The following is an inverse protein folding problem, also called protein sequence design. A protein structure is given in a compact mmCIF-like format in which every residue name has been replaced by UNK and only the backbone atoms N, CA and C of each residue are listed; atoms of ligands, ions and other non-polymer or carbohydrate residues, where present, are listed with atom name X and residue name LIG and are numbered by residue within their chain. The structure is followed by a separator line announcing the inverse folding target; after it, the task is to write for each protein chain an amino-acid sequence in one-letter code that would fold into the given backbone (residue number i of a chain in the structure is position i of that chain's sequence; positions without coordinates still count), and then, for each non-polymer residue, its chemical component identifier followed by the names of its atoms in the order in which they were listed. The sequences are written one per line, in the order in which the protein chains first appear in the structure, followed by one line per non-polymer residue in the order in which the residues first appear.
data_IF_393106535022
#
_entry.id   IF_393106535022
#
_cell.length_a   1.000
_cell.length_b   1.000
_cell.length_c   1.000
_cell.angle_alpha   90.00
_cell.angle_beta   90.00
_cell.angle_gamma   90.00
#
_symmetry.space_group_name_H-M   'P 1'
#
loop_
_entity.id
_entity.type
_entity.pdbx_description
1 polymer ?
#
# COMPACT_ATOMS: atom_id res chain seq x y z
N UNK A 1 -13.29 -15.82 20.62
CA UNK A 1 -11.65 -16.01 20.89
C UNK A 1 -10.77 -15.82 19.72
N UNK A 2 -10.35 -14.14 19.71
CA UNK A 2 -9.20 -13.80 18.53
C UNK A 2 -7.74 -14.75 18.67
N UNK A 3 -7.90 -15.76 17.41
CA UNK A 3 -6.45 -16.35 17.69
C UNK A 3 -5.42 -16.01 16.96
N UNK A 4 -5.39 -15.10 16.76
CA UNK A 4 -4.39 -14.01 16.39
C UNK A 4 -3.59 -12.91 17.15
N UNK A 5 -2.09 -12.61 17.50
CA UNK A 5 -1.96 -11.44 17.79
C UNK A 5 -2.40 -9.97 17.78
N UNK A 6 -2.76 -9.04 18.78
CA UNK A 6 -2.83 -7.82 18.65
C UNK A 6 -1.45 -6.89 17.75
N UNK A 7 -2.13 -6.26 16.62
CA UNK A 7 -1.30 -5.51 15.58
C UNK A 7 -0.93 -3.79 16.85
N UNK A 8 0.24 -4.52 16.05
CA UNK A 8 1.30 -3.02 16.88
C UNK A 8 0.73 -2.03 16.68
N UNK A 9 0.92 -0.83 16.29
CA UNK A 9 0.88 0.46 15.98
C UNK A 9 1.73 0.59 14.30
N UNK A 10 2.55 -0.07 14.64
CA UNK A 10 3.77 -0.45 13.11
C UNK A 10 3.09 -1.41 12.40
N UNK A 11 2.26 -2.20 12.53
CA UNK A 11 1.94 -3.43 12.02
C UNK A 11 0.67 -2.91 10.97
N UNK A 12 -0.18 -1.63 12.03
CA UNK A 12 -1.36 -1.30 11.58
C UNK A 12 -0.72 -0.40 10.22
N UNK A 13 -0.32 0.87 10.87
CA UNK A 13 0.87 1.69 9.92
C UNK A 13 0.97 0.83 8.36
N UNK A 14 2.03 0.44 8.98
CA UNK A 14 2.35 -1.01 7.34
C UNK A 14 1.45 -1.67 6.75
N UNK A 15 -0.09 -1.84 6.92
CA UNK A 15 -0.78 -2.77 6.67
C UNK A 15 -1.73 -1.45 5.87
N UNK A 16 -1.79 -0.25 6.26
CA UNK A 16 -2.57 1.04 5.75
C UNK A 16 -1.88 0.99 4.55
N UNK A 17 -0.74 1.69 4.20
CA UNK A 17 0.36 1.79 3.52
C UNK A 17 0.74 0.81 2.41
N UNK A 18 0.66 -0.56 2.76
CA UNK A 18 0.48 -1.55 1.88
C UNK A 18 -0.46 -1.57 0.86
N UNK A 19 -2.04 -1.47 1.74
CA UNK A 19 -3.17 -1.33 1.28
C UNK A 19 -3.52 -0.41 -0.32
N UNK A 20 -3.16 0.50 0.39
CA UNK A 20 -2.75 2.29 -0.69
C UNK A 20 -2.36 1.56 -2.03
N UNK A 21 -0.99 0.79 -1.86
CA UNK A 21 -0.15 0.89 -2.85
C UNK A 21 -0.57 -0.69 -4.07
N UNK A 22 -1.11 -1.40 -2.98
CA UNK A 22 -2.04 -2.75 -3.62
C UNK A 22 -3.02 -2.18 -4.38
N UNK A 23 -3.94 -1.37 -4.28
CA UNK A 23 -5.13 -0.54 -4.46
C UNK A 23 -4.78 0.38 -5.87
N UNK A 24 -3.80 1.08 -5.45
CA UNK A 24 -3.29 1.73 -6.95
C UNK A 24 -2.69 0.58 -7.93
N UNK A 25 -1.96 -0.42 -7.97
CA UNK A 25 -1.88 -1.35 -8.68
C UNK A 25 -3.23 -1.68 -9.15
N UNK A 26 -4.08 -2.13 -8.48
CA UNK A 26 -5.54 -2.65 -8.79
C UNK A 26 -6.14 -1.80 -10.30
N UNK A 27 -6.15 -0.84 -9.22
CA UNK A 27 -7.11 0.26 -10.33
C UNK A 27 -5.99 0.24 -11.86
N UNK A 28 -5.38 0.47 -11.94
CA UNK A 28 -4.24 0.36 -13.20
C UNK A 28 -4.50 -0.36 -13.83
N UNK A 29 -4.92 -1.57 -13.51
CA UNK A 29 -5.29 -3.26 -13.75
C UNK A 29 -6.80 -3.24 -14.46
N UNK A 30 -7.24 -2.72 -13.77
CA UNK A 30 -9.23 -2.76 -14.07
C UNK A 30 -9.09 -1.35 -15.26
N UNK A 31 -8.41 -0.23 -15.19
CA UNK A 31 -8.66 1.20 -15.62
C UNK A 31 -7.88 1.19 -17.42
N UNK A 32 -6.87 0.55 -17.26
CA UNK A 32 -5.97 0.81 -18.21
C UNK A 32 -5.18 -0.41 -19.09
N UNK A 33 -5.59 -1.35 -18.91
CA UNK A 33 -5.33 -2.32 -19.57
C UNK A 33 -4.01 -2.41 -19.87
N UNK A 34 -2.78 -2.47 -19.09
CA UNK A 34 -1.91 -2.15 -19.61
C UNK A 34 -1.35 -3.01 -20.49
N UNK A 35 -0.44 -2.04 -21.87
CA UNK A 35 0.59 -3.61 -22.23
C UNK A 35 1.72 -3.38 -22.84
N UNK A 36 2.38 -4.29 -23.07
CA UNK A 36 3.79 -4.25 -23.39
C UNK A 36 4.77 -4.64 -22.14
N UNK A 37 6.35 -4.60 -22.49
CA UNK A 37 6.92 -4.87 -21.09
C UNK A 37 7.12 -3.64 -19.91
N UNK A 38 6.82 -4.32 -18.89
CA UNK A 38 6.75 -3.59 -17.56
C UNK A 38 8.47 -2.83 -17.71
N UNK A 39 8.18 -1.26 -17.02
CA UNK A 39 9.21 -0.60 -16.75
C UNK A 39 10.17 -1.09 -15.43
N UNK A 40 11.09 -0.74 -15.08
CA UNK A 40 11.71 -1.12 -14.40
C UNK A 40 11.41 -0.59 -13.09
N UNK A 41 10.60 0.80 -12.83
CA UNK A 41 10.52 1.15 -11.51
C UNK A 41 9.25 0.71 -11.75
N UNK A 42 8.18 0.43 -11.87
CA UNK A 42 7.06 -0.39 -11.59
C UNK A 42 7.63 -2.03 -11.53
N UNK A 43 8.55 -2.35 -11.77
CA UNK A 43 9.23 -4.05 -10.95
C UNK A 43 9.67 -3.12 -9.97
N UNK A 44 10.28 -2.13 -9.28
CA UNK A 44 11.15 -1.86 -8.02
C UNK A 44 9.94 -1.69 -7.49
N UNK A 45 9.03 -1.11 -7.68
CA UNK A 45 7.76 -0.71 -6.67
C UNK A 45 6.77 -2.07 -6.49
N UNK A 46 6.81 -2.98 -7.83
CA UNK A 46 6.39 -4.38 -7.23
C UNK A 46 7.38 -4.92 -5.99
N UNK A 47 8.63 -5.25 -6.08
CA UNK A 47 9.55 -5.53 -5.25
C UNK A 47 9.37 -5.04 -3.33
N UNK A 48 9.13 -3.91 -3.76
CA UNK A 48 8.92 -3.15 -2.91
C UNK A 48 7.87 -3.25 -1.93
N UNK A 49 6.55 -4.02 -2.39
CA UNK A 49 5.79 -4.15 -1.82
C UNK A 49 5.17 -5.57 -1.61
N UNK A 50 6.48 -6.36 -2.20
CA UNK A 50 6.03 -7.71 -2.02
C UNK A 50 7.25 -7.82 -0.84
N UNK A 51 7.86 -7.19 -0.74
CA UNK A 51 8.54 -7.05 0.67
C UNK A 51 8.31 -6.44 1.93
N UNK A 52 7.30 -5.82 1.60
CA UNK A 52 6.31 -4.95 2.71
C UNK A 52 5.00 -6.10 3.31
N UNK A 53 4.69 -6.87 2.08
CA UNK A 53 3.72 -7.84 2.53
C UNK A 53 4.66 -9.06 3.10
N UNK A 54 5.34 -9.32 2.97
CA UNK A 54 6.21 -10.58 3.47
C UNK A 54 6.45 -9.82 4.77
N UNK A 55 7.09 -8.95 5.51
CA UNK A 55 7.45 -8.43 6.75
C UNK A 55 5.69 -8.13 7.64
N UNK A 56 4.60 -7.97 6.84
CA UNK A 56 3.37 -7.70 7.60
C UNK A 56 2.96 -9.47 7.54
N UNK A 57 3.02 -10.26 6.96
CA UNK A 57 2.50 -11.39 6.90
C UNK A 57 3.77 -12.58 7.84
N UNK A 58 4.89 -12.66 8.35
CA UNK A 58 5.48 -13.01 8.74
C UNK A 58 5.52 -13.94 9.81
N UNK A 59 4.59 -13.38 10.68
CA UNK A 59 3.97 -14.33 12.26
C UNK A 59 2.38 -14.78 11.47
N UNK A 60 2.07 -14.65 10.23
CA UNK A 60 0.48 -15.15 9.60
C UNK A 60 1.31 -16.41 9.11
N UNK A 61 1.13 -18.04 9.63
CA UNK A 61 1.39 -18.94 8.92
C UNK A 61 0.32 -19.52 7.35
N UNK A 62 -0.62 -19.12 7.63
CA UNK A 62 -1.71 -19.20 6.76
C UNK A 62 -1.97 -18.08 5.46
N UNK A 63 -0.47 -16.64 5.72
CA UNK A 63 -0.64 -16.26 4.48
C UNK A 63 1.12 -16.30 3.94
N UNK A 64 0.41 -16.09 2.16
CA UNK A 64 1.47 -16.11 1.42
C UNK A 64 3.35 -15.50 1.42
N UNK A 65 3.83 -16.45 1.09
CA UNK A 65 5.61 -15.62 1.40
C UNK A 65 5.24 -15.08 -0.52
N UNK A 66 5.64 -13.93 -0.73
CA UNK A 66 6.09 -13.64 -2.00
C UNK A 66 7.73 -13.31 -1.99
N UNK A 67 7.98 -14.10 -3.30
CA UNK A 67 9.56 -14.40 -3.58
C UNK A 67 9.74 -13.02 -4.22
N UNK A 68 11.39 -12.68 -4.04
CA UNK A 68 12.19 -11.55 -4.73
C UNK A 68 12.23 -11.92 -5.82
N UNK A 69 11.78 -10.74 -6.78
CA UNK A 69 11.69 -10.71 -8.56
C UNK A 69 12.87 -10.84 -9.12
N UNK A 70 13.68 -11.89 -9.51
CA UNK A 70 14.43 -11.89 -9.73
C UNK A 70 15.18 -12.30 -10.90
N UNK A 71 13.83 -12.27 -11.69
CA UNK A 71 13.88 -12.22 -13.41
C UNK A 71 13.90 -11.53 -13.99
N UNK A 72 15.35 -11.39 -15.45
CA UNK A 72 15.41 -10.41 -16.01
C UNK A 72 14.17 -9.58 -16.76
N UNK A 73 12.93 -10.33 -16.71
CA UNK A 73 11.99 -9.31 -17.36
C UNK A 73 10.59 -10.13 -16.77
N UNK A 74 10.21 -9.23 -15.93
CA UNK A 74 8.31 -9.24 -15.79
C UNK A 74 7.39 -8.78 -16.52
N UNK A 75 6.94 -10.09 -17.49
CA UNK A 75 5.68 -9.37 -17.87
C UNK A 75 4.72 -9.55 -17.79
N UNK A 76 3.47 -8.85 -18.39
CA UNK A 76 2.33 -8.00 -17.81
C UNK A 76 1.31 -9.15 -17.01
N UNK A 77 1.36 -10.57 -17.67
CA UNK A 77 0.30 -11.64 -17.18
C UNK A 77 1.02 -11.35 -15.47
N UNK A 78 2.32 -11.84 -15.50
CA UNK A 78 3.43 -12.09 -13.93
C UNK A 78 2.78 -10.77 -13.19
N UNK A 79 2.72 -9.80 -13.69
CA UNK A 79 2.65 -8.38 -13.14
C UNK A 79 0.74 -8.80 -12.62
N UNK A 80 -0.20 -9.57 -13.36
CA UNK A 80 -1.82 -9.07 -12.90
C UNK A 80 -1.77 -10.27 -11.99
N UNK A 81 -1.07 -11.53 -11.95
CA UNK A 81 -1.16 -12.53 -11.02
C UNK A 81 -0.53 -12.09 -9.57
N UNK A 82 0.28 -11.54 -9.81
CA UNK A 82 1.36 -10.67 -8.45
C UNK A 82 0.39 -9.65 -7.70
N UNK A 83 -0.37 -9.34 -8.34
CA UNK A 83 -1.10 -8.08 -7.83
C UNK A 83 -2.97 -9.05 -7.71
N UNK A 84 -3.19 -9.60 -7.62
CA UNK A 84 -4.05 -10.46 -7.93
C UNK A 84 -3.92 -11.19 -6.44
N UNK A 85 -2.59 -11.88 -6.39
CA UNK A 85 -1.90 -12.37 -5.25
C UNK A 85 -2.22 -11.72 -4.45
N UNK A 86 -0.99 -10.30 -4.49
CA UNK A 86 -1.26 -9.31 -2.92
C UNK A 86 -2.84 -9.13 -2.82
N UNK A 87 -3.30 -8.67 -3.63
CA UNK A 87 -4.78 -8.40 -3.21
C UNK A 87 -5.87 -9.49 -2.62
N UNK A 88 -5.81 -10.88 -2.46
CA UNK A 88 -6.18 -12.11 -1.90
C UNK A 88 -5.49 -12.39 -0.81
N UNK A 89 -4.04 -11.97 -0.65
CA UNK A 89 -3.27 -12.16 1.14
C UNK A 89 -4.11 -10.52 1.58
N UNK A 90 -4.01 -9.57 1.23
CA UNK A 90 -4.16 -8.71 1.86
C UNK A 90 -5.94 -8.83 3.05
N UNK A 91 -6.56 -8.89 1.55
CA UNK A 91 -8.36 -9.82 2.05
C UNK A 91 -7.85 -10.61 3.09
N UNK A 92 -6.91 -11.35 2.95
CA UNK A 92 -7.45 -12.68 4.34
C UNK A 92 -6.59 -12.31 5.40
N UNK A 93 -5.86 -11.50 5.44
CA UNK A 93 -5.34 -10.85 6.55
C UNK A 93 -6.14 -10.00 7.14
N UNK A 94 -6.82 -8.80 5.99
CA UNK A 94 -7.97 -8.21 7.06
C UNK A 94 -9.09 -9.51 7.83
N UNK A 95 -9.31 -10.06 7.18
CA UNK A 95 -10.00 -11.24 7.67
C UNK A 95 -9.62 -11.73 9.30
N UNK A 96 -8.30 -11.97 9.26
CA UNK A 96 -7.84 -12.36 10.54
C UNK A 96 -7.71 -11.10 11.32
N UNK A 97 -7.86 -10.01 11.33
CA UNK A 97 -7.73 -8.65 11.26
C UNK A 97 -8.96 -7.82 11.99
N UNK A 98 -10.37 -8.27 11.36
CA UNK A 98 -11.46 -7.76 11.52
C UNK A 98 -11.88 -6.71 12.53
N UNK A 99 -11.47 -7.11 13.67
CA UNK A 99 -11.55 -6.46 14.73
C UNK A 99 -10.77 -5.36 15.11
N UNK A 100 -9.73 -5.69 14.87
CA UNK A 100 -8.59 -4.39 14.83
C UNK A 100 -8.48 -3.45 13.74
N UNK A 101 -8.97 -3.63 12.81
CA UNK A 101 -8.46 -2.82 11.20
C UNK A 101 -10.12 -2.72 11.10
N UNK A 102 -10.13 -1.16 12.47
CA UNK A 102 -11.38 -0.42 11.65
C UNK A 102 -11.54 -0.07 10.27
N UNK A 103 -13.07 0.70 10.18
CA UNK A 103 -13.12 1.18 8.63
C UNK A 103 -11.75 1.34 8.26
N UNK A 104 -11.71 2.09 7.15
CA UNK A 104 -11.14 2.51 6.25
C UNK A 104 -10.95 4.26 7.19
N UNK A 105 -9.58 4.75 6.91
CA UNK A 105 -9.86 6.22 7.86
C UNK A 105 -10.39 6.60 5.98
N UNK A 106 -11.53 7.19 6.58
CA UNK A 106 -12.34 7.71 5.32
C UNK A 106 -11.20 8.48 4.36
N UNK A 107 -11.57 9.01 3.22
CA UNK A 107 -10.53 10.09 2.19
C UNK A 107 -10.47 11.48 2.94
N UNK A 108 -11.97 11.29 3.78
CA UNK A 108 -11.92 13.11 4.46
C UNK A 108 -11.25 13.59 5.05
N UNK A 109 -9.98 12.68 5.99
CA UNK A 109 -9.17 12.83 7.13
C UNK A 109 -7.61 13.03 6.19
N UNK A 110 -7.78 14.47 5.26
CA UNK A 110 -6.94 14.94 4.54
C UNK A 110 -5.48 15.57 5.43
N UNK A 111 -4.43 14.81 5.77
CA UNK A 111 -3.78 15.42 6.82
C UNK A 111 -2.90 16.88 6.06
N UNK A 112 -3.59 17.42 4.86
CA UNK A 112 -3.03 18.67 4.56
C UNK A 112 -4.00 19.68 5.11
N UNK A 113 -4.75 19.83 6.50
CA UNK A 113 -4.91 20.77 6.85
C UNK A 113 -4.62 21.58 8.58
N UNK A 114 -3.06 21.21 8.57
CA UNK A 114 -2.70 21.59 10.28
C UNK A 114 -1.56 21.76 10.32
N UNK A 115 -0.78 22.26 9.08
CA UNK A 115 0.93 22.47 8.96
C UNK A 115 1.70 23.52 8.63
N UNK A 116 0.79 24.47 8.68
CA UNK A 116 1.21 26.23 8.77
C UNK A 116 0.84 26.70 9.57
N UNK A 117 1.78 27.63 10.25
CA UNK A 117 0.27 28.73 11.16
C UNK A 117 0.80 29.70 10.04
N UNK A 118 -0.53 30.67 9.66
CA UNK A 118 -0.34 31.83 8.75
C UNK A 118 1.19 32.94 9.14
N UNK A 119 1.56 32.32 7.86
CA UNK A 119 2.64 33.60 7.95
C UNK A 119 2.23 34.32 7.85
N UNK A 120 2.16 35.17 9.05
CA UNK A 120 1.97 36.93 9.41
C UNK A 120 3.71 37.72 8.55
N UNK A 121 3.40 37.50 7.17
CA UNK A 121 4.15 38.37 6.43
C UNK A 121 3.43 40.01 6.63
N UNK A 122 3.97 40.20 7.58
CA UNK A 122 3.59 42.12 7.34
C UNK A 122 4.89 42.56 6.82
N UNK A 123 4.37 42.69 5.25
CA UNK A 123 5.31 43.72 4.35
C UNK A 123 4.24 44.75 4.46
N UNK A 124 5.08 46.17 4.64
CA UNK A 124 4.25 47.69 4.54
C UNK A 124 4.06 47.84 3.12
N UNK A 125 3.24 47.93 2.54
CA UNK A 125 3.02 48.79 0.97
C UNK A 125 3.22 49.70 1.20
N UNK A 126 4.29 49.83 -0.52
CA UNK A 126 5.07 50.50 -0.98
C UNK A 126 3.96 51.87 -1.56
N UNK A 127 3.53 53.42 -0.73
CA UNK A 127 3.18 54.75 -1.06
C UNK A 127 4.15 54.94 -2.13
N UNK A 128 3.61 55.24 -3.43
CA UNK A 128 3.44 55.67 -4.43
C UNK A 128 2.93 57.16 -4.28
#
# INVERSE_FOLDING_TARGET
MNLHPPLSPRALAGYWRLRVEVDAFASVLEDRKPSGALGHPTIEALESVCRRANALFCRHADLPHFAALTAPALNQADFIILVARLGAALRRFEALHADQLGPWPDEDDDPGDNRFPPRSDGLPSPHI
#
